data_IF_039644585116
#
_entry.id   IF_039644585116
#
_cell.length_a   1.000
_cell.length_b   1.000
_cell.length_c   1.000
_cell.angle_alpha   90.00
_cell.angle_beta   90.00
_cell.angle_gamma   90.00
#
_symmetry.space_group_name_H-M   'P 1'
#
loop_
_entity.id
_entity.type
_entity.pdbx_description
1 polymer ?
#
# COMPACT_ATOMS: atom_id res chain seq x y z
N UNK A 1 9.89 7.89 0.58
CA UNK A 1 10.07 8.64 1.79
C UNK A 1 9.47 7.57 2.79
N UNK A 2 8.24 6.37 3.09
CA UNK A 2 7.93 5.84 3.74
C UNK A 2 8.86 4.31 3.54
N UNK A 3 9.33 3.73 2.55
CA UNK A 3 10.20 2.94 2.25
C UNK A 3 11.73 2.76 3.24
N UNK A 4 12.19 4.10 3.07
CA UNK A 4 13.79 4.06 3.89
C UNK A 4 13.32 4.04 4.99
N UNK A 5 12.13 4.92 6.14
CA UNK A 5 11.86 4.79 7.26
C UNK A 5 11.45 3.75 8.07
N UNK A 6 10.29 2.89 6.97
CA UNK A 6 9.79 2.04 7.75
C UNK A 6 10.94 0.61 7.25
N UNK A 7 12.04 0.73 6.52
CA UNK A 7 12.76 -0.12 6.38
C UNK A 7 14.19 -0.48 7.79
N UNK A 8 14.27 1.06 7.34
CA UNK A 8 15.67 1.48 8.76
C UNK A 8 14.28 1.30 10.19
N UNK A 9 13.47 1.07 10.40
CA UNK A 9 12.43 0.82 11.94
C UNK A 9 12.96 -0.52 12.10
N UNK A 10 12.46 -1.73 11.00
CA UNK A 10 12.23 -3.04 10.95
C UNK A 10 12.93 -3.40 11.28
N UNK A 11 14.81 -3.23 10.65
CA UNK A 11 16.13 -3.95 10.68
C UNK A 11 16.06 -3.61 11.84
N UNK A 12 16.10 -2.33 12.63
CA UNK A 12 16.52 -2.26 14.14
C UNK A 12 15.60 -2.77 15.22
N UNK A 13 14.28 -3.43 14.80
CA UNK A 13 13.30 -3.88 15.58
C UNK A 13 13.78 -5.41 15.48
N UNK A 14 14.17 -6.05 14.36
CA UNK A 14 14.87 -7.37 14.53
C UNK A 14 16.37 -7.25 14.98
N UNK A 15 16.91 -6.67 14.97
CA UNK A 15 18.56 -6.62 15.71
C UNK A 15 18.19 -6.67 17.30
N UNK A 16 17.32 -5.62 17.93
CA UNK A 16 16.96 -5.14 19.58
C UNK A 16 16.08 -6.59 19.88
N UNK A 17 15.27 -7.06 19.18
CA UNK A 17 14.66 -8.50 20.09
C UNK A 17 14.83 -9.64 19.24
N UNK A 18 15.74 -9.68 18.50
CA UNK A 18 16.67 -11.20 17.62
C UNK A 18 17.95 -11.54 17.23
N UNK A 19 19.04 -9.77 17.70
CA UNK A 19 19.83 -10.29 17.58
C UNK A 19 20.71 -10.03 15.76
N UNK A 20 21.56 -9.79 15.59
CA UNK A 20 22.31 -9.26 14.16
C UNK A 20 21.67 -10.19 13.78
N UNK A 21 21.98 -11.58 13.39
CA UNK A 21 21.26 -12.68 12.36
C UNK A 21 19.82 -12.24 11.96
N UNK A 22 19.37 -11.63 12.53
CA UNK A 22 17.87 -12.03 12.21
C UNK A 22 17.58 -10.34 11.07
N UNK A 23 18.80 -9.63 11.09
CA UNK A 23 19.02 -8.97 9.66
C UNK A 23 17.95 -9.16 8.49
N UNK A 24 18.23 -10.13 7.89
CA UNK A 24 17.38 -10.56 6.66
C UNK A 24 16.40 -10.76 6.95
N UNK A 25 15.59 -11.45 8.11
CA UNK A 25 14.19 -11.55 8.48
C UNK A 25 13.82 -10.12 8.78
N UNK A 26 14.39 -8.90 9.23
CA UNK A 26 13.67 -7.87 9.38
C UNK A 26 13.56 -7.21 7.77
N UNK A 27 14.15 -7.49 7.23
CA UNK A 27 14.05 -6.80 5.43
C UNK A 27 13.15 -7.68 4.74
N UNK A 28 12.73 -9.38 5.20
CA UNK A 28 11.75 -9.57 4.64
C UNK A 28 9.99 -9.29 5.51
N UNK A 29 10.28 -8.68 6.54
CA UNK A 29 9.38 -8.18 7.38
C UNK A 29 8.54 -7.06 6.72
N UNK A 30 9.82 -6.23 6.22
CA UNK A 30 9.81 -5.00 5.78
C UNK A 30 8.98 -4.65 4.01
N UNK A 31 9.08 -6.18 3.39
CA UNK A 31 8.91 -6.42 1.98
C UNK A 31 7.38 -6.68 2.23
N UNK A 32 7.33 -7.68 3.17
CA UNK A 32 5.71 -8.13 3.55
C UNK A 32 4.40 -7.01 4.06
N UNK A 33 5.19 -5.86 4.79
CA UNK A 33 4.25 -5.12 5.34
C UNK A 33 3.75 -3.74 4.18
N UNK A 34 5.12 -3.52 3.39
CA UNK A 34 4.98 -2.55 2.28
C UNK A 34 4.47 -2.77 0.77
N UNK A 35 4.75 -4.14 0.49
CA UNK A 35 4.15 -4.79 -1.13
C UNK A 35 2.84 -4.34 -1.32
N UNK A 36 1.74 -4.44 -0.63
CA UNK A 36 -0.13 -4.42 -0.47
C UNK A 36 -0.02 -3.30 -0.65
N UNK A 37 0.89 -2.46 0.35
CA UNK A 37 0.48 -0.70 0.26
C UNK A 37 1.21 0.23 -0.97
N UNK A 38 2.03 -0.29 -1.16
CA UNK A 38 2.54 -0.04 -2.77
C UNK A 38 1.56 -0.23 -3.97
N UNK A 39 1.25 -1.31 -4.08
CA UNK A 39 0.65 -1.78 -4.96
C UNK A 39 -0.80 -1.38 -5.30
N UNK A 40 -1.40 -0.94 -3.76
CA UNK A 40 -2.82 -0.28 -4.07
C UNK A 40 -2.15 1.32 -4.62
N UNK A 41 -1.40 1.98 -3.79
CA UNK A 41 -0.92 3.52 -4.23
C UNK A 41 -0.70 3.33 -5.68
N UNK A 42 0.09 2.49 -6.73
CA UNK A 42 0.52 2.37 -7.71
C UNK A 42 -0.78 2.17 -8.62
N UNK A 43 -1.96 1.48 -8.37
CA UNK A 43 -2.66 0.86 -9.00
C UNK A 43 -3.68 2.18 -8.82
N UNK A 44 -4.25 2.95 -7.87
CA UNK A 44 -4.60 3.70 -8.01
C UNK A 44 -4.22 4.93 -8.70
N UNK A 45 -2.89 5.41 -8.92
CA UNK A 45 -2.55 6.11 -9.56
C UNK A 45 -2.42 6.04 -11.19
N UNK A 46 -2.59 4.47 -11.74
CA UNK A 46 -3.26 4.31 -12.62
C UNK A 46 -3.97 4.25 -13.24
N UNK A 47 -5.46 4.56 -12.26
CA UNK A 47 -6.55 4.79 -13.39
C UNK A 47 -6.64 6.03 -13.18
N UNK A 48 -6.29 6.80 -11.89
CA UNK A 48 -6.24 8.36 -12.03
C UNK A 48 -5.71 9.26 -13.25
N UNK A 49 -4.51 7.97 -13.69
CA UNK A 49 -3.82 8.40 -14.81
C UNK A 49 -4.49 8.13 -15.98
N UNK A 50 -5.60 7.14 -16.23
CA UNK A 50 -6.32 6.82 -17.17
C UNK A 50 -7.25 7.88 -17.33
N UNK A 51 -8.10 8.00 -16.27
CA UNK A 51 -9.51 8.72 -15.86
C UNK A 51 -8.89 10.23 -16.60
N UNK A 52 -7.89 11.04 -15.73
CA UNK A 52 -7.17 12.30 -16.76
C UNK A 52 -6.57 12.18 -18.14
N UNK A 53 -6.66 11.22 -18.58
CA UNK A 53 -6.26 11.05 -20.23
C UNK A 53 -7.60 11.13 -20.78
N UNK A 54 -8.60 10.67 -20.44
CA UNK A 54 -10.15 10.92 -20.95
C UNK A 54 -10.71 11.94 -20.53
N UNK A 55 -10.05 13.26 -19.94
CA UNK A 55 -10.98 14.06 -19.63
C UNK A 55 -11.44 15.12 -20.61
N UNK A 56 -12.50 15.40 -20.91
CA UNK A 56 -13.67 16.36 -21.59
C UNK A 56 -13.58 17.56 -20.98
N UNK A 57 -12.04 18.89 -21.69
CA UNK A 57 -11.95 19.91 -21.13
C UNK A 57 -13.47 21.12 -21.05
N UNK A 58 -14.11 20.59 -21.93
CA UNK A 58 -15.40 21.81 -22.29
C UNK A 58 -16.31 21.20 -21.16
N UNK A 59 -16.38 20.23 -20.34
CA UNK A 59 -17.08 19.66 -19.17
C UNK A 59 -16.33 20.29 -17.87
N UNK A 60 -15.17 20.22 -18.02
CA UNK A 60 -14.24 20.90 -17.06
C UNK A 60 -14.73 22.35 -16.86
N UNK A 61 -14.71 23.11 -17.97
CA UNK A 61 -14.94 24.43 -17.63
C UNK A 61 -16.12 24.77 -16.53
N UNK A 62 -16.99 23.63 -17.45
CA UNK A 62 -18.18 24.09 -16.04
C UNK A 62 -18.27 23.69 -14.85
N UNK A 63 -17.17 22.48 -14.94
CA UNK A 63 -17.03 21.96 -13.24
C UNK A 63 -15.95 21.11 -13.05
N UNK A 64 -14.82 22.12 -12.35
CA UNK A 64 -13.49 21.92 -12.01
C UNK A 64 -13.35 20.92 -11.11
N UNK A 65 -14.45 20.27 -10.49
CA UNK A 65 -14.07 19.11 -9.68
C UNK A 65 -13.60 17.56 -10.83
N UNK A 66 -14.42 17.83 -12.09
CA UNK A 66 -13.19 16.53 -12.92
C UNK A 66 -12.06 16.50 -13.47
N UNK A 67 -11.24 17.57 -12.94
CA UNK A 67 -10.14 17.59 -12.67
C UNK A 67 -9.55 17.22 -11.15
N UNK A 68 -10.04 17.50 -10.18
CA UNK A 68 -9.65 18.04 -9.03
C UNK A 68 -8.99 16.12 -8.19
N UNK A 69 -7.94 16.53 -7.92
CA UNK A 69 -7.27 15.14 -7.63
C UNK A 69 -6.93 15.48 -6.02
N UNK A 70 -7.70 15.28 -5.34
CA UNK A 70 -7.68 15.11 -3.58
C UNK A 70 -6.97 13.52 -3.55
N UNK A 71 -5.62 13.70 -3.01
CA UNK A 71 -5.11 12.17 -2.20
C UNK A 71 -6.23 11.89 -0.92
N UNK A 72 -6.15 10.25 -1.26
CA UNK A 72 -6.99 9.78 -0.81
C UNK A 72 -6.68 9.45 0.60
N UNK A 73 -7.37 9.74 1.73
CA UNK A 73 -7.01 10.05 3.26
C UNK A 73 -6.06 8.87 4.05
N UNK A 74 -6.77 7.54 3.88
CA UNK A 74 -5.28 6.82 4.07
C UNK A 74 -4.30 6.77 3.17
N UNK A 75 -4.13 7.39 2.60
CA UNK A 75 -2.76 7.26 2.06
C UNK A 75 -1.92 8.59 2.60
N UNK A 76 -2.43 9.49 3.15
CA UNK A 76 -1.54 10.83 4.04
C UNK A 76 -1.91 10.60 5.17
N UNK A 77 -2.80 10.32 5.82
CA UNK A 77 -2.49 9.90 7.48
C UNK A 77 -1.95 8.77 7.97
N UNK A 78 -1.35 7.94 7.37
CA UNK A 78 -0.71 6.69 7.60
C UNK A 78 0.95 6.99 7.99
N UNK A 79 1.32 6.57 9.09
CA UNK A 79 2.43 6.24 10.07
C UNK A 79 2.83 5.26 9.92
N UNK A 80 4.18 5.55 8.88
CA UNK A 80 4.85 3.90 8.35
C UNK A 80 5.42 3.55 9.52
N UNK A 81 6.30 4.30 10.93
CA UNK A 81 6.42 4.13 11.75
C UNK A 81 5.92 3.24 13.00
N UNK A 82 5.12 3.87 13.30
CA UNK A 82 3.77 3.66 14.13
C UNK A 82 3.58 1.76 13.54
N UNK A 83 3.20 2.25 12.22
CA UNK A 83 2.69 0.61 11.91
C UNK A 83 4.01 -0.44 11.59
N UNK A 84 5.13 0.07 11.56
CA UNK A 84 6.21 -0.95 11.76
C UNK A 84 6.35 -1.77 13.29
N UNK A 85 6.13 -0.46 14.34
CA UNK A 85 6.50 -1.33 15.86
C UNK A 85 5.12 -2.53 15.98
N UNK A 86 3.74 -2.04 15.55
CA UNK A 86 2.95 -2.99 15.95
C UNK A 86 2.39 -3.94 15.07
N UNK A 87 2.93 -3.64 14.05
CA UNK A 87 3.38 -5.16 13.27
C UNK A 87 4.03 -6.26 12.60
N UNK A 88 5.05 -5.42 13.41
CA UNK A 88 6.48 -6.29 13.36
C UNK A 88 6.65 -7.44 13.73
N UNK A 89 5.76 -7.73 15.37
CA UNK A 89 5.83 -9.32 15.96
C UNK A 89 5.02 -10.19 15.69
N UNK A 90 4.03 -9.57 15.04
CA UNK A 90 2.99 -10.75 14.41
C UNK A 90 3.66 -10.85 12.60
N UNK A 91 3.96 -10.36 12.14
CA UNK A 91 4.96 -10.55 10.76
C UNK A 91 5.48 -11.41 10.72
N UNK A 92 6.94 -10.98 11.76
CA UNK A 92 8.12 -11.51 12.12
C UNK A 92 7.71 -12.97 12.47
N UNK A 93 6.65 -13.37 13.32
CA UNK A 93 6.38 -14.46 13.99
C UNK A 93 5.84 -15.29 13.06
N UNK A 94 4.86 -15.03 11.71
CA UNK A 94 4.25 -15.35 10.61
C UNK A 94 5.38 -15.99 9.48
N UNK A 95 6.41 -15.49 9.46
CA UNK A 95 7.42 -15.69 8.56
C UNK A 95 8.33 -16.43 9.41
N UNK A 96 8.45 -16.92 10.28
CA UNK A 96 9.21 -18.14 10.80
C UNK A 96 8.16 -19.20 10.77
N UNK A 97 7.07 -18.83 11.09
CA UNK A 97 6.47 -20.10 11.39
C UNK A 97 5.62 -20.47 9.46
N UNK A 98 6.11 -19.78 8.92
CA UNK A 98 5.51 -20.33 7.43
C UNK A 98 4.14 -20.02 7.57
N UNK A 99 3.56 -19.21 7.65
CA UNK A 99 1.81 -18.59 7.81
C UNK A 99 1.65 -17.60 6.99
N UNK A 100 0.98 -17.37 6.59
CA UNK A 100 0.35 -15.89 5.78
C UNK A 100 -0.02 -15.11 6.91
N UNK A 101 0.61 -13.81 6.42
CA UNK A 101 0.69 -12.55 7.19
C UNK A 101 -0.77 -11.62 6.51
N UNK A 102 -1.54 -11.06 7.52
CA UNK A 102 -2.72 -10.68 6.62
C UNK A 102 -2.40 -8.91 6.38
N UNK A 103 -1.82 -8.20 5.63
CA UNK A 103 -1.67 -6.81 5.89
C UNK A 103 -2.98 -6.04 5.94
N UNK A 104 -3.02 -5.38 7.18
CA UNK A 104 -3.85 -4.39 7.01
C UNK A 104 -4.06 -2.95 6.45
N UNK A 105 -2.43 -2.73 6.13
CA UNK A 105 -2.08 -0.98 5.44
C UNK A 105 -2.85 -0.93 4.16
N UNK A 106 -3.58 -1.55 3.62
CA UNK A 106 -4.16 -1.34 2.61
C UNK A 106 -5.34 -0.94 2.50
N UNK A 107 -5.88 -0.64 1.20
CA UNK A 107 -7.51 -0.78 1.12
C UNK A 107 -8.15 -2.18 1.44
N UNK A 108 -9.43 -1.71 2.37
CA UNK A 108 -9.85 -2.94 2.64
C UNK A 108 -10.10 -3.57 1.29
N UNK A 109 -10.45 -4.96 1.23
CA UNK A 109 -10.80 -5.92 0.27
C UNK A 109 -9.73 -5.85 -1.15
N UNK A 110 -8.59 -5.32 -1.15
CA UNK A 110 -7.17 -5.19 -1.77
C UNK A 110 -6.77 -6.22 -1.35
N UNK A 111 -6.79 -6.92 -2.53
CA UNK A 111 -5.49 -7.96 -2.68
C UNK A 111 -4.42 -8.33 -3.79
N UNK A 112 -3.16 -8.19 -3.60
CA UNK A 112 -1.94 -8.06 -4.10
C UNK A 112 -1.92 -9.84 -5.13
N UNK A 113 -1.51 -9.54 -6.03
CA UNK A 113 -1.68 -10.54 -6.69
C UNK A 113 -0.45 -10.60 -8.03
N UNK A 114 0.58 -11.01 -7.45
CA UNK A 114 1.91 -11.01 -8.62
C UNK A 114 1.80 -11.80 -10.10
N UNK A 115 1.00 -11.71 -10.64
CA UNK A 115 1.02 -12.59 -12.01
C UNK A 115 0.17 -12.34 -12.91
N UNK A 116 -0.69 -11.68 -12.29
CA UNK A 116 -1.97 -11.32 -13.41
C UNK A 116 -1.42 -9.72 -14.50
N UNK A 117 -0.86 -10.54 -15.54
CA UNK A 117 -0.50 -9.81 -16.77
C UNK A 117 -1.78 -8.90 -16.92
N UNK A 118 -2.02 -7.74 -16.50
CA UNK A 118 -2.45 -6.72 -17.08
C UNK A 118 -3.97 -6.57 -17.66
N UNK A 119 -4.86 -7.67 -16.66
CA UNK A 119 -5.76 -7.23 -16.29
C UNK A 119 -6.79 -6.21 -15.33
N UNK A 120 -5.95 -5.41 -15.74
CA UNK A 120 -6.18 -3.50 -15.23
C UNK A 120 -7.52 -3.64 -14.46
N UNK A 121 -8.82 -3.67 -15.44
CA UNK A 121 -10.43 -4.02 -15.00
C UNK A 121 -11.13 -4.76 -13.87
N UNK A 122 -10.17 -6.05 -13.47
CA UNK A 122 -10.38 -6.28 -12.92
C UNK A 122 -9.72 -6.03 -10.55
N UNK A 123 -8.46 -4.93 -10.97
CA UNK A 123 -8.36 -4.08 -9.64
C UNK A 123 -9.12 -2.76 -9.55
N UNK A 124 -9.69 -2.10 -10.58
CA UNK A 124 -10.87 -1.23 -10.82
C UNK A 124 -11.81 -1.23 -10.51
N UNK A 125 -12.49 -2.61 -10.35
CA UNK A 125 -13.63 -2.61 -9.83
C UNK A 125 -13.70 -2.74 -8.19
N UNK A 126 -12.71 -3.11 -7.36
CA UNK A 126 -12.63 -3.10 -6.33
C UNK A 126 -12.29 -1.77 -5.49
N UNK A 127 -11.69 -0.82 -6.43
CA UNK A 127 -10.90 0.54 -6.45
C UNK A 127 -11.69 1.48 -6.35
N UNK A 128 -12.99 1.47 -7.27
CA UNK A 128 -14.04 2.42 -7.67
C UNK A 128 -15.11 2.27 -6.78
N UNK A 129 -15.50 1.36 -6.05
CA UNK A 129 -16.46 1.54 -4.93
C UNK A 129 -16.00 2.43 -3.62
N UNK A 130 -14.54 2.08 -3.79
CA UNK A 130 -14.65 2.73 -2.65
C UNK A 130 -14.05 4.66 -1.99
N UNK A 131 -13.76 4.76 -3.90
CA UNK A 131 -13.94 6.27 -4.04
C UNK A 131 -15.36 6.74 -4.05
N UNK A 132 -16.22 6.09 -4.14
CA UNK A 132 -17.27 6.40 -4.16
C UNK A 132 -18.61 6.99 -2.50
N UNK A 133 -17.57 6.23 -1.71
CA UNK A 133 -17.99 6.23 -0.57
C UNK A 133 -17.35 7.62 0.37
N UNK A 134 -16.55 7.84 0.25
CA UNK A 134 -15.88 9.07 0.97
C UNK A 134 -16.42 10.96 0.17
#
# INVERSE_FOLDING_TARGET
MEDGVSLARRLRLAVDKHGVEALPDGAKVHNRLRIDRVAAIESTGMERTKKHRQVDFEKVKQNLELIRIEPAQWKIEHDPLEYAEEMFDECFACLRSGKEFVNTNKLDGFVFAPGLKGDVDSYAINIIKYQQVS
#
